data_IF_046287950059
#
_entry.id   IF_046287950059
#
_cell.length_a   1.000
_cell.length_b   1.000
_cell.length_c   1.000
_cell.angle_alpha   90.00
_cell.angle_beta   90.00
_cell.angle_gamma   90.00
#
_symmetry.space_group_name_H-M   'P 1'
#
loop_
_entity.id
_entity.type
_entity.pdbx_description
1 polymer ?
#
# COMPACT_ATOMS: atom_id res chain seq x y z
N UNK A 1 -12.77 8.73 -12.45
CA UNK A 1 -12.15 8.10 -11.19
C UNK A 1 -12.75 8.98 -9.80
N UNK A 2 -12.91 10.07 -10.13
CA UNK A 2 -13.68 11.19 -9.06
C UNK A 2 -15.20 10.77 -8.98
N UNK A 3 -15.54 10.65 -7.42
CA UNK A 3 -16.89 10.38 -7.26
C UNK A 3 -17.20 11.62 -5.65
N UNK A 4 -18.44 11.52 -5.39
CA UNK A 4 -18.78 12.02 -4.58
C UNK A 4 -18.23 12.02 -2.82
N UNK A 5 -17.63 10.53 -2.87
CA UNK A 5 -16.71 10.69 -1.99
C UNK A 5 -14.94 10.66 -2.13
N UNK A 6 -14.62 11.00 -1.17
CA UNK A 6 -12.98 11.23 -0.49
C UNK A 6 -11.96 10.27 -1.21
N UNK A 7 -11.23 10.77 -2.46
CA UNK A 7 -10.58 10.28 -3.35
C UNK A 7 -9.00 10.87 -2.84
N UNK A 8 -8.07 10.11 -2.29
CA UNK A 8 -6.18 10.36 -2.30
C UNK A 8 -4.89 8.85 -2.42
N UNK A 9 -4.15 9.54 -2.72
CA UNK A 9 -3.22 8.38 -2.23
C UNK A 9 -3.05 8.10 -3.22
N UNK A 10 -2.92 8.54 -4.71
CA UNK A 10 -2.83 8.19 -5.70
C UNK A 10 -1.40 7.25 -6.35
N UNK A 11 -1.51 6.43 -6.59
CA UNK A 11 -0.49 5.35 -7.49
C UNK A 11 -0.76 4.70 -8.30
N UNK A 12 0.59 5.24 -9.43
CA UNK A 12 0.42 4.67 -10.86
C UNK A 12 2.09 3.98 -11.00
N UNK A 13 1.73 2.58 -11.36
CA UNK A 13 2.36 1.43 -11.98
C UNK A 13 3.39 2.09 -13.37
N UNK A 14 4.84 1.63 -13.18
CA UNK A 14 5.60 2.05 -13.91
C UNK A 14 5.27 1.95 -15.44
N UNK A 15 4.31 0.63 -15.86
CA UNK A 15 4.14 0.77 -17.33
C UNK A 15 2.74 1.56 -17.50
N UNK A 16 2.45 2.99 -16.51
CA UNK A 16 1.29 3.24 -16.50
C UNK A 16 -0.70 3.01 -16.88
N UNK A 17 -0.32 1.62 -16.85
CA UNK A 17 -1.31 1.02 -17.05
C UNK A 17 -2.25 0.68 -16.19
N UNK A 18 -2.16 0.73 -14.69
CA UNK A 18 -3.02 0.67 -13.30
C UNK A 18 -2.76 2.27 -12.39
N UNK A 19 -3.79 2.65 -12.18
CA UNK A 19 -4.08 3.83 -11.65
C UNK A 19 -4.74 3.29 -10.12
N UNK A 20 -3.84 3.33 -9.05
CA UNK A 20 -4.49 2.62 -8.13
C UNK A 20 -4.90 3.73 -7.17
N UNK A 21 -5.44 3.97 -6.03
CA UNK A 21 -6.38 5.15 -5.30
C UNK A 21 -6.74 4.55 -4.11
N UNK A 22 -7.09 5.52 -3.12
CA UNK A 22 -7.50 5.03 -1.54
C UNK A 22 -9.12 5.75 -2.07
N UNK A 23 -10.06 5.25 -1.58
CA UNK A 23 -11.49 5.69 -1.45
C UNK A 23 -12.39 5.65 -0.07
N UNK A 24 -12.56 6.97 0.39
CA UNK A 24 -13.30 6.58 1.94
C UNK A 24 -14.33 6.43 1.46
N UNK A 25 -15.80 5.24 1.98
CA UNK A 25 -16.94 5.13 1.98
C UNK A 25 -17.35 4.44 3.29
N UNK A 26 -17.30 5.30 4.06
CA UNK A 26 -17.27 4.73 5.48
C UNK A 26 -15.83 4.15 6.06
N UNK A 27 -15.22 3.37 5.30
CA UNK A 27 -13.66 2.73 5.90
C UNK A 27 -12.63 3.34 4.59
N UNK A 28 -11.58 3.13 4.82
CA UNK A 28 -10.97 3.03 3.42
C UNK A 28 -10.99 1.93 2.85
N UNK A 29 -10.54 2.01 1.62
CA UNK A 29 -10.52 0.67 0.53
C UNK A 29 -10.27 1.56 -0.68
N UNK A 30 -9.03 0.20 -1.16
CA UNK A 30 -8.71 0.94 -2.56
C UNK A 30 -8.99 0.47 -3.66
N UNK A 31 -9.59 1.18 -4.85
CA UNK A 31 -9.80 1.51 -5.80
C UNK A 31 -8.68 1.58 -7.11
N UNK A 32 -8.81 0.79 -8.34
CA UNK A 32 -8.08 1.02 -9.18
C UNK A 32 -8.74 1.09 -10.39
N UNK A 33 -8.05 2.02 -11.17
CA UNK A 33 -8.87 2.08 -12.92
C UNK A 33 -7.67 1.45 -13.74
N UNK A 34 -8.31 1.06 -15.15
CA UNK A 34 -6.76 0.75 -16.05
C UNK A 34 -6.75 1.82 -17.27
N UNK A 35 -6.05 2.04 -17.50
CA UNK A 35 -5.77 3.04 -18.87
C UNK A 35 -6.13 2.83 -20.34
N UNK A 36 -7.37 3.36 -20.44
CA UNK A 36 -7.88 3.18 -21.68
C UNK A 36 -6.99 3.54 -23.48
N UNK A 37 -6.69 4.79 -22.79
CA UNK A 37 -5.36 5.62 -23.73
C UNK A 37 -5.04 6.81 -23.21
N UNK A 38 -4.19 7.81 -23.58
CA UNK A 38 -3.57 8.33 -23.19
C UNK A 38 -4.15 9.39 -22.30
N UNK A 39 -5.23 9.87 -22.32
CA UNK A 39 -6.02 10.73 -21.93
C UNK A 39 -7.07 10.15 -20.72
N UNK A 40 -7.66 8.43 -20.90
CA UNK A 40 -9.11 7.98 -20.38
C UNK A 40 -8.76 6.82 -19.65
N UNK A 41 -9.24 6.91 -18.39
CA UNK A 41 -9.33 5.85 -17.85
C UNK A 41 -10.45 4.99 -17.57
N UNK A 42 -10.36 3.72 -17.17
CA UNK A 42 -11.77 2.88 -17.26
C UNK A 42 -12.16 3.65 -15.61
N UNK A 43 -13.96 3.40 -15.78
CA UNK A 43 -14.26 3.31 -14.34
C UNK A 43 -13.64 3.15 -13.18
N UNK A 44 -13.97 3.29 -11.88
CA UNK A 44 -13.08 2.63 -10.93
C UNK A 44 -13.41 1.37 -10.64
N UNK A 45 -12.86 0.66 -10.27
CA UNK A 45 -13.30 -0.87 -9.29
C UNK A 45 -12.34 -0.81 -7.76
N UNK A 46 -13.60 -1.53 -7.18
CA UNK A 46 -12.88 -2.16 -5.85
C UNK A 46 -11.74 -3.03 -5.93
N UNK A 47 -10.84 -2.98 -5.30
CA UNK A 47 -9.56 -4.02 -5.14
C UNK A 47 -10.30 -5.48 -4.17
N UNK A 48 -11.23 -5.42 -3.85
CA UNK A 48 -11.78 -6.63 -2.93
C UNK A 48 -10.86 -7.10 -2.00
N UNK A 49 -11.64 -8.23 -1.56
CA UNK A 49 -10.97 -9.28 -1.14
C UNK A 49 -9.40 -9.95 -1.80
N UNK A 50 -8.48 -10.62 -0.98
CA UNK A 50 -7.97 -10.61 0.17
C UNK A 50 -7.36 -9.20 0.85
N UNK A 51 -7.65 -7.82 -0.19
CA UNK A 51 -6.47 -6.67 0.21
C UNK A 51 -7.60 -6.10 0.36
N UNK A 52 -8.84 -5.74 0.66
CA UNK A 52 -9.84 -4.84 0.89
C UNK A 52 -10.29 -5.69 1.80
N UNK A 53 -10.88 -5.14 2.90
CA UNK A 53 -11.08 -5.82 4.40
C UNK A 53 -12.23 -4.73 4.95
N UNK A 54 -13.15 -5.16 5.99
CA UNK A 54 -14.12 -4.00 7.05
C UNK A 54 -13.03 -3.27 7.43
N UNK A 55 -11.66 -3.09 7.63
CA UNK A 55 -10.88 -2.34 8.16
C UNK A 55 -10.60 -0.81 7.63
N UNK A 56 -9.81 -0.39 7.49
CA UNK A 56 -8.79 0.55 7.28
C UNK A 56 -7.68 0.25 6.30
N UNK A 57 -7.16 0.17 5.38
CA UNK A 57 -6.38 -0.02 4.24
C UNK A 57 -5.64 1.42 3.01
N UNK A 58 -5.28 1.90 3.76
CA UNK A 58 -4.69 2.99 2.94
C UNK A 58 -3.45 3.03 2.45
N UNK A 59 -3.16 4.17 1.43
CA UNK A 59 -1.83 3.89 1.08
C UNK A 59 -0.94 2.71 0.22
N UNK A 60 -0.95 2.83 -1.45
CA UNK A 60 -0.73 1.82 -1.89
C UNK A 60 0.67 2.66 -2.58
N UNK A 61 1.47 1.46 -2.82
CA UNK A 61 3.36 1.43 -3.49
C UNK A 61 3.17 0.14 -4.44
N UNK A 62 3.49 0.00 -5.21
CA UNK A 62 3.11 -1.16 -6.08
C UNK A 62 5.12 -1.14 -6.54
N UNK A 63 5.63 -2.58 -6.69
CA UNK A 63 7.13 -2.59 -7.43
C UNK A 63 7.04 -2.27 -8.32
N UNK A 64 8.25 -2.07 -8.95
CA UNK A 64 8.48 -1.30 -10.77
C UNK A 64 8.12 -2.50 -11.60
N UNK A 65 8.41 -4.00 -11.09
CA UNK A 65 7.37 -5.12 -11.57
C UNK A 65 6.44 -5.35 -12.33
N UNK A 66 5.16 -4.60 -11.02
CA UNK A 66 4.07 -4.43 -11.02
C UNK A 66 3.64 -5.84 -10.08
N UNK A 67 4.36 -6.65 -9.59
CA UNK A 67 3.96 -8.10 -9.22
C UNK A 67 3.83 -8.25 -7.50
N UNK A 68 4.08 -7.01 -6.87
CA UNK A 68 4.00 -6.32 -5.48
C UNK A 68 3.40 -5.51 -4.89
N UNK A 69 2.46 -5.06 -4.37
CA UNK A 69 1.64 -3.84 -3.80
C UNK A 69 2.08 -3.80 -2.26
N UNK A 70 2.56 -2.74 -1.72
CA UNK A 70 2.81 -2.53 -0.43
C UNK A 70 1.73 -1.92 -0.05
N UNK A 71 1.70 -1.74 1.38
CA UNK A 71 0.53 -0.93 1.55
C UNK A 71 0.03 -0.75 3.25
N UNK A 72 -0.16 0.35 3.83
CA UNK A 72 -1.21 0.31 5.46
C UNK A 72 -1.67 -0.41 5.76
N UNK A 73 -2.30 -1.31 6.54
CA UNK A 73 -3.52 -1.33 7.21
C UNK A 73 -3.66 -1.53 8.31
N UNK A 74 -4.81 -1.16 9.12
CA UNK A 74 -5.02 -0.72 10.15
C UNK A 74 -5.83 -1.75 11.23
N UNK A 75 -5.47 -2.22 12.36
CA UNK A 75 -6.33 -2.64 13.48
C UNK A 75 -6.59 -4.23 12.91
N UNK A 76 -5.38 -4.70 11.92
CA UNK A 76 -5.79 -6.07 11.73
C UNK A 76 -5.37 -7.43 12.80
N UNK A 77 -5.45 -7.95 12.70
CA UNK A 77 -5.70 -9.28 14.13
C UNK A 77 -4.53 -9.45 14.31
N UNK A 78 -3.54 -9.62 13.02
CA UNK A 78 -2.34 -9.91 12.69
C UNK A 78 -0.95 -8.64 12.77
N UNK A 79 -1.59 -7.38 12.99
CA UNK A 79 -0.56 -6.62 12.91
C UNK A 79 -0.12 -6.79 14.33
N UNK A 80 1.19 -5.82 14.66
CA UNK A 80 1.90 -5.51 15.40
C UNK A 80 1.58 -4.26 16.37
N UNK A 81 1.39 -3.41 15.51
CA UNK A 81 0.69 -1.75 15.90
C UNK A 81 -0.61 -1.35 15.66
N UNK A 82 -0.93 -0.43 16.15
CA UNK A 82 -2.76 0.26 15.57
C UNK A 82 -2.55 0.23 13.82
N UNK A 83 -1.14 0.44 13.11
CA UNK A 83 -1.47 0.14 11.64
C UNK A 83 -0.03 -0.32 10.92
N UNK A 84 -0.04 -0.82 10.25
CA UNK A 84 1.38 -1.86 10.04
C UNK A 84 1.40 -1.68 8.33
N UNK A 85 2.67 -2.15 7.80
CA UNK A 85 2.68 -2.34 6.54
C UNK A 85 2.69 -3.77 6.27
N UNK A 86 1.83 -3.73 5.08
CA UNK A 86 1.53 -5.33 4.67
C UNK A 86 1.89 -5.55 2.74
N UNK A 87 2.07 -6.42 2.33
CA UNK A 87 2.46 -6.81 1.15
C UNK A 87 1.67 -7.88 0.66
N UNK A 88 1.41 -7.93 -0.70
CA UNK A 88 0.32 -9.25 -1.05
C UNK A 88 1.25 -9.08 -2.49
N UNK A 89 1.41 -10.60 -2.80
CA UNK A 89 2.19 -10.83 -4.77
C UNK A 89 0.81 -10.99 -5.54
N UNK A 90 0.99 -10.67 -6.42
CA UNK A 90 0.01 -10.97 -7.61
C UNK A 90 0.02 -12.27 -8.16
N UNK A 91 -0.77 -13.24 -8.65
CA UNK A 91 -0.95 -14.27 -9.14
C UNK A 91 -1.46 -14.29 -9.94
N UNK A 92 -0.95 -14.49 -11.53
CA UNK A 92 -1.86 -14.29 -12.52
C UNK A 92 -2.59 -12.74 -12.34
N UNK A 93 -3.88 -12.71 -12.60
CA UNK A 93 -4.53 -11.36 -12.10
C UNK A 93 -5.18 -11.42 -10.61
N UNK A 94 -4.82 -12.22 -9.81
CA UNK A 94 -5.32 -11.74 -8.35
C UNK A 94 -4.72 -11.72 -7.28
N UNK A 95 -4.83 -10.75 -6.75
CA UNK A 95 -3.70 -10.25 -5.82
C UNK A 95 -3.72 -11.97 -4.42
N UNK A 96 -2.94 -11.81 -3.94
CA UNK A 96 -2.79 -13.12 -3.03
C UNK A 96 -3.08 -12.28 -1.26
N UNK A 97 -2.88 -13.51 -0.79
CA UNK A 97 -3.30 -12.85 1.15
C UNK A 97 -2.19 -12.21 1.47
N UNK A 98 -2.57 -11.13 2.20
CA UNK A 98 -1.67 -9.73 2.50
C UNK A 98 -0.79 -10.68 3.52
N UNK A 99 0.67 -9.77 3.38
CA UNK A 99 1.60 -10.71 4.56
C UNK A 99 2.06 -9.20 5.26
N UNK A 100 1.55 -9.64 6.64
CA UNK A 100 2.62 -8.55 7.47
C UNK A 100 4.46 -8.15 7.09
N UNK A 101 4.24 -7.42 7.37
CA UNK A 101 6.30 -7.22 6.66
C UNK A 101 6.89 -7.12 8.14
N UNK A 102 6.77 -7.69 9.02
CA UNK A 102 6.62 -7.58 10.32
C UNK A 102 8.07 -6.14 10.80
N UNK A 103 9.01 -7.15 11.77
CA UNK A 103 9.94 -6.69 12.75
C UNK A 103 11.16 -6.89 10.98
N UNK A 104 12.07 -5.29 10.69
CA UNK A 104 12.30 -4.37 11.15
C UNK A 104 11.17 -3.30 10.50
N UNK A 105 10.47 -3.68 9.87
CA UNK A 105 9.44 -2.48 9.22
C UNK A 105 8.77 -1.95 10.15
N UNK A 106 7.34 -3.78 10.93
CA UNK A 106 6.80 -2.80 11.60
C UNK A 106 7.12 -3.03 13.09
N UNK A 107 6.36 -2.58 13.80
CA UNK A 107 6.70 -2.29 14.80
C UNK A 107 5.13 -2.22 16.19
N UNK A 108 5.59 -2.12 17.25
CA UNK A 108 4.50 -1.84 18.53
C UNK A 108 3.74 -0.44 17.85
N UNK A 109 4.48 0.53 17.09
CA UNK A 109 4.01 2.00 16.97
C UNK A 109 2.98 1.91 15.56
N UNK A 110 2.81 3.10 15.18
CA UNK A 110 2.25 3.52 13.77
C UNK A 110 3.18 3.22 12.93
N UNK A 111 2.86 2.45 11.86
CA UNK A 111 3.99 2.59 10.45
C UNK A 111 2.72 2.61 9.44
N UNK A 112 3.28 3.40 8.61
CA UNK A 112 2.10 3.52 7.42
C UNK A 112 3.01 4.55 6.12
N UNK A 113 2.61 4.91 4.94
CA UNK A 113 2.60 5.69 4.04
C UNK A 113 4.40 4.82 3.13
N UNK A 114 4.09 3.88 2.83
CA UNK A 114 4.91 3.11 1.96
C UNK A 114 5.31 3.02 0.85
N UNK A 115 7.03 3.24 0.75
CA UNK A 115 7.28 3.94 -0.89
C UNK A 115 8.44 3.11 -0.42
N UNK A 116 8.00 2.24 -2.05
CA UNK A 116 9.15 1.59 -2.51
C UNK A 116 9.93 1.91 -3.64
N UNK A 117 11.51 1.77 -3.36
CA UNK A 117 12.27 2.43 -3.94
C UNK A 117 12.36 1.50 -5.46
N UNK A 118 12.82 2.16 -6.66
CA UNK A 118 12.51 1.53 -8.11
C UNK A 118 13.04 -0.09 -8.27
N UNK A 119 14.59 0.04 -7.90
CA UNK A 119 15.12 -1.20 -7.59
C UNK A 119 14.49 -2.35 -6.43
N UNK A 120 13.10 -1.81 -6.08
CA UNK A 120 13.03 -2.77 -5.25
C UNK A 120 13.58 -3.42 -3.52
N UNK A 121 14.91 -2.40 -3.29
CA UNK A 121 15.99 -3.14 -2.25
C UNK A 121 15.59 -2.27 -0.98
N UNK A 122 14.89 -1.09 -1.15
CA UNK A 122 14.66 -0.16 -0.14
C UNK A 122 12.97 0.24 -0.14
N UNK A 123 12.40 0.20 1.42
CA UNK A 123 10.83 0.45 1.52
C UNK A 123 11.41 1.99 2.21
N UNK A 124 10.78 2.88 1.89
CA UNK A 124 10.27 3.77 2.81
C UNK A 124 9.33 4.04 3.44
N UNK A 125 8.85 4.53 5.15
CA UNK A 125 7.76 4.82 5.83
C UNK A 125 7.95 5.79 6.51
N UNK A 126 6.39 5.53 7.31
CA UNK A 126 6.42 6.76 8.43
C UNK A 126 6.16 6.01 9.24
N UNK A 127 6.77 5.94 10.63
CA UNK A 127 6.11 5.65 12.16
C UNK A 127 6.85 6.91 12.84
N UNK A 128 6.32 6.44 13.70
CA UNK A 128 6.07 7.04 15.47
C UNK A 128 6.93 6.54 16.52
N UNK A 129 7.59 5.38 16.02
CA UNK A 129 8.67 4.26 16.73
C UNK A 129 9.29 5.10 17.51
N UNK A 130 9.98 5.00 19.11
CA UNK A 130 11.45 5.50 19.33
C UNK A 130 12.40 5.89 18.63
N UNK A 131 13.38 6.97 18.82
CA UNK A 131 14.31 6.87 18.17
C UNK A 131 14.40 7.92 17.15
N UNK A 132 12.74 8.63 16.33
CA UNK A 132 13.12 9.63 15.85
C UNK A 132 13.24 11.07 16.56
N UNK A 133 13.53 11.77 15.51
CA UNK A 133 12.55 13.24 15.99
C UNK A 133 11.96 13.96 16.53
N UNK A 134 10.71 13.64 15.99
CA UNK A 134 9.29 14.36 15.95
C UNK A 134 8.39 13.12 16.20
N UNK A 135 7.39 13.38 15.75
CA UNK A 135 5.79 12.73 16.37
C UNK A 135 5.81 11.48 15.39
N UNK A 136 5.78 11.69 14.01
CA UNK A 136 6.22 10.71 13.01
C UNK A 136 7.36 11.16 12.12
N UNK A 137 8.66 10.25 11.90
CA UNK A 137 9.53 10.54 10.79
C UNK A 137 9.45 9.58 9.65
N UNK A 138 10.56 9.57 8.81
CA UNK A 138 10.93 8.51 7.69
C UNK A 138 11.69 8.16 8.11
N UNK A 139 11.57 6.43 8.09
CA UNK A 139 11.89 5.75 8.48
C UNK A 139 13.04 4.07 6.73
N UNK A 140 14.08 4.76 6.96
CA UNK A 140 14.02 3.56 5.43
C UNK A 140 15.06 1.80 6.09
N UNK A 141 14.28 0.35 5.37
CA UNK A 141 14.42 -0.23 6.21
C UNK A 141 15.22 -1.02 4.26
N UNK A 142 16.10 -1.77 4.11
CA UNK A 142 16.97 -2.17 3.16
C UNK A 142 16.04 -3.77 2.91
N UNK A 143 15.78 -4.43 1.92
CA UNK A 143 15.47 -5.96 1.89
C UNK A 143 17.30 -6.81 1.17
N UNK A 144 17.63 -7.34 2.47
CA UNK A 144 18.74 -8.23 2.02
C UNK A 144 18.58 -9.43 0.76
N UNK A 145 19.10 -9.17 -0.09
CA UNK A 145 18.95 -10.42 -1.25
C UNK A 145 19.49 -11.91 -0.49
N UNK A 146 18.38 -12.59 0.18
CA UNK A 146 18.72 -13.61 0.77
C UNK A 146 18.78 -14.47 -0.62
N UNK A 147 19.96 -14.86 -0.57
CA UNK A 147 20.39 -16.32 -1.29
C UNK A 147 19.93 -17.63 -1.29
#
# INVERSE_FOLDING_TARGET
INTDDDEYWPGLTVDEKYFYFTRQIGNEEFYYSTKIDDSTWSPSRNLGPPINTHLNEGTISVSSDGQYIFFTACNRPDGLGSCDIYFSKLNGSVWGTPKNLRAPVNSAAWESLPSLSFDGKQIYFSSNRPGGFGGKDIWVTTFEDNK
#
